data_IF_299190743928
#
_entry.id   IF_299190743928
#
_cell.length_a   1.000
_cell.length_b   1.000
_cell.length_c   1.000
_cell.angle_alpha   90.00
_cell.angle_beta   90.00
_cell.angle_gamma   90.00
#
_symmetry.space_group_name_H-M   'P 1'
#
loop_
_entity.id
_entity.type
_entity.pdbx_description
1 polymer ?
#
# COMPACT_ATOMS: atom_id res chain seq x y z
N UNK A 1 10.09 6.85 -16.77
CA UNK A 1 8.50 6.78 -15.92
C UNK A 1 8.38 6.78 -14.31
N UNK A 2 7.95 7.61 -14.77
CA UNK A 2 7.90 8.04 -12.84
C UNK A 2 7.42 6.87 -12.00
N UNK A 3 7.91 6.13 -11.80
CA UNK A 3 7.89 5.12 -10.82
C UNK A 3 6.77 5.15 -9.69
N UNK A 4 5.99 5.28 -9.45
CA UNK A 4 4.53 5.16 -8.62
C UNK A 4 5.07 4.94 -7.51
N UNK A 5 6.00 5.23 -6.39
CA UNK A 5 6.50 4.47 -5.48
C UNK A 5 5.18 3.78 -4.16
N UNK A 6 4.43 4.76 -4.42
CA UNK A 6 3.56 3.85 -3.61
C UNK A 6 2.68 2.56 -4.10
N UNK A 7 2.85 1.98 -5.16
CA UNK A 7 2.65 0.69 -5.41
C UNK A 7 3.76 -0.21 -4.87
N UNK A 8 4.83 -0.04 -4.90
CA UNK A 8 5.78 -1.23 -4.44
C UNK A 8 5.49 -0.92 -2.97
N UNK A 9 5.95 0.32 -2.10
CA UNK A 9 5.68 0.11 -0.66
C UNK A 9 4.33 -0.52 -0.29
N UNK A 10 3.29 -0.01 -0.72
CA UNK A 10 1.64 -0.76 -0.48
C UNK A 10 1.91 -2.11 -0.32
N UNK A 11 2.66 -2.52 -1.40
CA UNK A 11 2.59 -4.20 -1.68
C UNK A 11 3.61 -4.81 -0.40
N UNK A 12 4.30 -4.40 -0.39
CA UNK A 12 5.43 -5.03 0.91
C UNK A 12 4.45 -4.57 2.21
N UNK A 13 4.12 -3.52 2.26
CA UNK A 13 3.05 -3.29 3.80
C UNK A 13 2.03 -4.26 3.81
N UNK A 14 1.76 -4.42 2.76
CA UNK A 14 0.22 -5.84 2.79
C UNK A 14 0.99 -6.84 3.04
N UNK A 15 2.31 -7.60 2.40
CA UNK A 15 2.75 -8.62 2.79
C UNK A 15 3.17 -9.17 3.97
N UNK A 16 4.23 -8.05 4.24
CA UNK A 16 4.38 -8.16 5.96
C UNK A 16 3.91 -8.05 6.89
N UNK A 17 2.60 -7.58 7.09
CA UNK A 17 1.25 -7.10 7.99
C UNK A 17 0.80 -8.14 7.73
N UNK A 18 0.25 -9.12 6.67
CA UNK A 18 -0.44 -10.17 6.43
C UNK A 18 0.80 -11.52 7.04
N UNK A 19 1.95 -11.66 6.43
CA UNK A 19 3.11 -12.45 7.26
C UNK A 19 3.11 -12.68 8.82
N UNK A 20 2.80 -10.79 9.50
CA UNK A 20 3.18 -11.07 10.80
C UNK A 20 1.77 -11.01 11.83
N UNK A 21 0.71 -10.67 10.64
CA UNK A 21 -0.63 -11.34 11.51
C UNK A 21 -0.94 -12.83 11.61
N UNK A 22 -0.86 -13.40 10.77
CA UNK A 22 -0.47 -15.07 10.32
C UNK A 22 0.48 -15.86 11.25
N UNK A 23 1.64 -15.06 11.81
CA UNK A 23 2.65 -15.11 12.60
C UNK A 23 2.09 -15.34 13.90
N UNK A 24 1.58 -13.83 14.37
CA UNK A 24 0.72 -13.64 15.46
C UNK A 24 -0.41 -14.08 16.36
N UNK A 25 -1.15 -14.79 14.91
CA UNK A 25 -2.29 -15.90 15.31
C UNK A 25 -1.86 -17.41 15.57
N UNK A 26 -0.72 -17.94 14.89
CA UNK A 26 0.04 -19.29 15.19
C UNK A 26 0.86 -19.31 16.17
N UNK A 27 1.58 -18.03 16.84
CA UNK A 27 2.35 -18.32 17.87
C UNK A 27 2.27 -18.51 19.20
N UNK A 28 3.00 -19.50 19.33
CA UNK A 28 2.68 -19.70 21.57
C UNK A 28 2.93 -18.44 21.85
N UNK A 29 1.92 -18.29 23.08
CA UNK A 29 2.10 -17.52 24.33
C UNK A 29 3.79 -17.18 24.74
N UNK A 30 4.32 -18.52 24.73
CA UNK A 30 5.67 -18.36 25.58
C UNK A 30 6.49 -17.12 25.15
N UNK A 31 6.78 -16.68 23.67
CA UNK A 31 7.45 -15.69 22.89
C UNK A 31 7.10 -14.33 23.41
N UNK A 32 5.97 -14.09 23.74
CA UNK A 32 5.32 -12.50 24.23
C UNK A 32 5.58 -12.08 25.89
N UNK A 33 6.23 -13.55 26.61
CA UNK A 33 6.54 -13.39 28.09
C UNK A 33 7.76 -12.27 28.12
N UNK A 34 8.58 -11.57 27.15
CA UNK A 34 9.38 -10.59 27.02
C UNK A 34 8.22 -9.48 26.70
N UNK A 35 7.53 -9.41 26.30
CA UNK A 35 6.25 -8.51 25.94
C UNK A 35 4.93 -8.57 26.86
N UNK A 36 5.35 -8.59 28.01
CA UNK A 36 3.99 -8.66 29.04
C UNK A 36 2.81 -9.14 28.63
N UNK A 37 3.17 -10.41 27.74
CA UNK A 37 2.11 -10.91 27.10
C UNK A 37 1.11 -10.66 26.10
N UNK A 38 1.77 -9.26 25.87
CA UNK A 38 1.17 -8.75 24.94
C UNK A 38 1.11 -9.21 23.11
N UNK A 39 0.56 -9.83 21.98
CA UNK A 39 1.11 -10.59 20.79
C UNK A 39 1.54 -9.25 20.13
N UNK A 40 2.66 -8.68 20.09
CA UNK A 40 3.07 -7.21 19.43
C UNK A 40 2.90 -7.59 17.77
N UNK A 41 3.37 -8.84 17.31
CA UNK A 41 3.00 -9.55 16.11
C UNK A 41 1.55 -9.10 15.51
N UNK A 42 1.07 -9.40 16.57
CA UNK A 42 -0.78 -9.73 15.37
C UNK A 42 -1.47 -7.82 15.65
N UNK A 43 -1.20 -7.61 16.92
CA UNK A 43 -1.16 -5.72 16.79
C UNK A 43 -0.53 -5.00 15.49
N UNK A 44 0.47 -5.08 15.64
CA UNK A 44 1.37 -4.60 14.22
C UNK A 44 1.21 -4.83 13.01
N UNK A 45 1.14 -6.51 13.10
CA UNK A 45 0.62 -7.04 11.41
C UNK A 45 -0.68 -6.33 11.49
N UNK A 46 -1.11 -6.41 12.14
CA UNK A 46 -3.06 -5.78 11.79
C UNK A 46 -2.70 -4.37 11.36
N UNK A 47 -1.96 -3.61 12.30
CA UNK A 47 -2.20 -2.17 11.69
C UNK A 47 -0.82 -1.85 10.13
N UNK A 48 -0.19 -2.68 10.02
CA UNK A 48 0.41 -3.00 8.57
C UNK A 48 -0.74 -3.14 7.76
N UNK A 49 -1.28 -4.32 8.11
CA UNK A 49 -2.57 -4.91 6.94
C UNK A 49 -3.11 -4.08 6.80
N UNK A 50 -3.82 -3.17 7.59
CA UNK A 50 -5.08 -2.01 7.27
C UNK A 50 -4.05 -1.15 6.08
N UNK A 51 -3.03 -0.27 6.42
CA UNK A 51 -2.52 0.24 6.18
C UNK A 51 -2.18 -0.04 4.47
N UNK A 52 -1.48 -0.63 4.72
CA UNK A 52 -0.88 -1.46 3.17
C UNK A 52 -1.99 -1.44 2.06
N UNK A 53 -3.42 -2.14 2.35
CA UNK A 53 -4.27 -2.10 1.25
C UNK A 53 -5.02 -0.83 1.35
N UNK A 54 -4.91 0.16 2.06
CA UNK A 54 -5.28 1.68 2.10
C UNK A 54 -4.51 2.38 1.14
N UNK A 55 -3.01 2.02 1.31
CA UNK A 55 -2.12 2.73 0.55
C UNK A 55 -2.40 2.19 -0.96
N UNK A 56 -2.30 1.20 -1.49
CA UNK A 56 -3.10 0.65 -2.43
C UNK A 56 -3.89 0.98 -3.30
N UNK A 57 -5.03 1.16 -2.52
CA UNK A 57 -6.19 1.78 -3.09
C UNK A 57 -5.98 3.36 -3.50
N UNK A 58 -5.17 3.88 -2.70
CA UNK A 58 -5.23 5.51 -2.87
C UNK A 58 -3.97 5.66 -4.30
N UNK A 59 -3.27 4.57 -4.26
CA UNK A 59 -2.36 4.54 -5.42
C UNK A 59 -3.09 4.54 -6.96
N UNK A 60 -3.87 3.01 -6.77
CA UNK A 60 -4.67 2.84 -8.10
C UNK A 60 -5.52 4.11 -7.90
N UNK A 61 -6.13 4.50 -7.43
CA UNK A 61 -6.99 6.33 -7.17
C UNK A 61 -6.11 7.06 -7.88
N UNK A 62 -5.34 6.94 -7.85
CA UNK A 62 -4.18 8.22 -8.46
C UNK A 62 -3.95 7.86 -9.94
N UNK A 63 -3.46 6.91 -10.05
CA UNK A 63 -3.33 5.87 -11.57
C UNK A 63 -4.41 6.78 -12.62
N UNK A 64 -5.98 6.58 -12.23
CA UNK A 64 -6.96 6.56 -13.03
C UNK A 64 -7.37 7.82 -13.25
N UNK A 65 -6.73 9.01 -12.92
CA UNK A 65 -6.89 10.37 -12.38
C UNK A 65 -5.95 11.08 -13.35
N UNK A 66 -4.73 10.35 -14.21
CA UNK A 66 -3.56 11.01 -14.40
C UNK A 66 -4.17 11.21 -15.89
N UNK A 67 -5.67 10.51 -16.77
CA UNK A 67 -5.56 10.51 -18.12
C UNK A 67 -6.77 11.43 -18.24
N UNK A 68 -6.70 12.86 -18.49
CA UNK A 68 -7.23 13.93 -19.34
C UNK A 68 -6.50 14.56 -20.21
N UNK A 69 -6.21 13.80 -21.40
CA UNK A 69 -5.50 13.98 -22.37
C UNK A 69 -4.98 13.70 -23.85
N UNK A 70 -6.34 13.36 -23.73
CA UNK A 70 -6.39 12.82 -25.48
C UNK A 70 -7.07 13.18 -26.16
N UNK A 71 -7.22 14.48 -26.77
CA UNK A 71 -7.73 15.25 -27.81
C UNK A 71 -7.23 16.82 -27.66
N UNK A 72 -6.69 17.54 -28.02
CA UNK A 72 -6.64 18.63 -28.54
C UNK A 72 -5.37 18.65 -29.59
N UNK A 73 -5.75 18.82 -30.78
CA UNK A 73 -4.92 19.25 -31.81
C UNK A 73 -4.35 20.54 -32.06
N UNK A 74 -3.24 21.15 -32.27
CA UNK A 74 -2.78 22.46 -32.50
C UNK A 74 -3.47 23.34 -33.26
N UNK A 75 -3.94 24.55 -32.83
CA UNK A 75 -4.58 24.85 -33.84
C UNK A 75 -4.18 25.39 -35.24
N UNK A 76 -4.49 25.52 -36.43
CA UNK A 76 -3.41 25.62 -37.25
C UNK A 76 -2.46 26.73 -37.00
N UNK A 77 -1.49 26.71 -37.53
CA UNK A 77 -0.77 27.96 -37.81
C UNK A 77 -1.08 28.36 -39.07
N UNK A 78 -1.05 30.08 -39.32
CA UNK A 78 -1.04 30.83 -39.81
C UNK A 78 -1.68 30.30 -41.36
N UNK A 79 -3.06 30.55 -41.07
CA UNK A 79 -3.86 30.63 -43.22
C UNK A 79 -3.57 32.24 -43.45
N UNK A 80 -2.96 32.58 -44.03
CA UNK A 80 -2.72 33.88 -44.76
C UNK A 80 -3.84 35.27 -44.74
#
# INVERSE_FOLDING_TARGET
>A
MKLDLRMPIGLMFSLFGAMLTVYGLVSGNAIYERSLGINVNLWWGLVLLAFGPMMLALAVRAGRKASPGATAPPPPAGQP
#
